data_IF_117607285595
#
_entry.id   IF_117607285595
#
_cell.length_a   1.000
_cell.length_b   1.000
_cell.length_c   1.000
_cell.angle_alpha   90.00
_cell.angle_beta   90.00
_cell.angle_gamma   90.00
#
_symmetry.space_group_name_H-M   'P 1'
#
loop_
_entity.id
_entity.type
_entity.pdbx_description
1 polymer ?
#
# COMPACT_ATOMS: atom_id res chain seq x y z
N UNK A 1 -52.36 4.60 6.33
CA UNK A 1 -51.67 5.67 6.33
C UNK A 1 -50.60 5.98 6.78
N UNK A 2 -49.10 5.60 6.54
CA UNK A 2 -47.85 6.02 7.27
C UNK A 2 -46.85 6.64 6.09
N UNK A 3 -46.94 8.21 6.40
CA UNK A 3 -46.27 8.69 5.82
C UNK A 3 -44.77 8.77 5.19
N UNK A 4 -44.17 8.91 4.05
CA UNK A 4 -42.80 8.76 3.64
C UNK A 4 -42.49 10.10 3.77
N UNK A 5 -40.83 10.02 4.74
CA UNK A 5 -40.32 11.36 4.35
C UNK A 5 -39.53 11.62 3.53
N UNK A 6 -39.65 12.64 3.09
CA UNK A 6 -39.25 13.46 1.59
C UNK A 6 -37.56 13.58 2.13
N UNK A 7 -36.67 13.21 0.72
CA UNK A 7 -35.58 13.65 0.59
C UNK A 7 -35.34 15.06 0.00
N UNK A 8 -35.65 16.46 0.80
CA UNK A 8 -34.81 17.84 0.26
C UNK A 8 -34.00 17.97 1.34
N UNK A 9 -32.75 18.12 0.91
CA UNK A 9 -31.97 19.41 1.64
C UNK A 9 -31.19 19.74 0.19
N UNK A 10 -30.97 20.34 -0.74
CA UNK A 10 -29.54 21.33 -1.65
C UNK A 10 -29.87 21.91 -1.70
N UNK A 11 -29.50 22.92 -1.85
CA UNK A 11 -29.76 24.57 -2.71
C UNK A 11 -29.31 24.62 -3.66
N UNK A 12 -30.03 24.46 -4.99
CA UNK A 12 -30.11 25.19 -6.29
C UNK A 12 -28.85 26.06 -6.15
N UNK A 13 -27.93 25.87 -7.44
CA UNK A 13 -27.15 27.09 -7.67
C UNK A 13 -26.86 26.36 -9.43
N UNK A 14 -26.89 27.19 -10.24
CA UNK A 14 -26.88 26.94 -11.49
C UNK A 14 -25.77 27.19 -12.39
N UNK A 15 -24.80 26.51 -13.18
CA UNK A 15 -23.58 26.47 -13.85
C UNK A 15 -22.79 26.11 -13.93
N UNK A 16 -22.41 24.56 -14.23
CA UNK A 16 -21.37 24.00 -15.30
C UNK A 16 -21.78 23.06 -16.03
N UNK A 17 -21.04 23.34 -17.06
CA UNK A 17 -21.32 22.09 -18.13
C UNK A 17 -21.18 20.65 -17.73
N UNK A 18 -21.70 19.88 -18.63
CA UNK A 18 -21.80 18.41 -18.37
C UNK A 18 -21.16 17.21 -18.88
N UNK A 19 -21.12 16.77 -17.24
CA UNK A 19 -19.79 15.51 -17.43
C UNK A 19 -21.22 14.19 -16.87
N UNK A 20 -20.82 13.19 -17.77
CA UNK A 20 -21.92 11.99 -17.08
C UNK A 20 -22.20 11.66 -15.57
N UNK A 21 -23.10 11.73 -15.26
CA UNK A 21 -23.39 11.35 -14.11
C UNK A 21 -22.76 9.77 -13.99
N UNK A 22 -22.39 9.43 -12.60
CA UNK A 22 -22.35 8.23 -12.31
C UNK A 22 -23.73 7.40 -11.74
N UNK A 23 -24.18 6.28 -12.24
CA UNK A 23 -24.83 5.40 -12.05
C UNK A 23 -24.79 4.32 -10.93
N UNK A 24 -25.16 5.00 -9.38
CA UNK A 24 -24.68 4.22 -8.65
C UNK A 24 -25.94 4.75 -7.67
N UNK A 25 -27.13 4.24 -8.27
CA UNK A 25 -28.37 3.55 -7.43
C UNK A 25 -29.55 3.19 -7.54
N UNK A 26 -28.92 1.95 -8.04
CA UNK A 26 -29.56 0.24 -8.08
C UNK A 26 -29.95 0.23 -6.72
N UNK A 27 -31.35 0.15 -6.52
CA UNK A 27 -32.00 -0.04 -5.17
C UNK A 27 -32.44 -1.69 -5.63
N UNK A 28 -31.66 -2.48 -4.93
CA UNK A 28 -31.60 -3.65 -4.87
C UNK A 28 -32.96 -4.33 -3.85
N UNK A 29 -34.22 -4.34 -4.76
CA UNK A 29 -35.45 -5.11 -3.95
C UNK A 29 -34.68 -6.85 -3.28
N UNK A 30 -34.68 -6.37 -1.58
CA UNK A 30 -34.16 -7.69 -1.18
C UNK A 30 -35.85 -9.04 -1.56
N UNK A 31 -35.45 -9.74 -1.73
CA UNK A 31 -36.68 -10.77 -1.93
C UNK A 31 -36.03 -11.70 -0.92
N UNK A 32 -36.93 -11.57 -0.24
CA UNK A 32 -37.39 -12.65 1.14
C UNK A 32 -37.30 -14.20 0.70
N UNK A 33 -36.17 -14.39 0.53
CA UNK A 33 -35.97 -16.06 0.78
C UNK A 33 -36.07 -16.48 2.63
N UNK A 34 -36.66 -17.99 2.65
CA UNK A 34 -36.47 -18.50 3.82
C UNK A 34 -35.31 -18.14 4.30
N UNK A 35 -35.75 -18.26 6.01
CA UNK A 35 -34.13 -18.10 6.65
C UNK A 35 -33.05 -19.05 5.99
N UNK A 36 -32.28 -18.93 6.14
CA UNK A 36 -31.12 -19.43 5.38
C UNK A 36 -30.60 -20.70 6.64
N UNK A 37 -30.16 -21.74 6.55
CA UNK A 37 -29.73 -22.95 7.08
C UNK A 37 -28.66 -22.64 8.12
N UNK A 38 -28.49 -23.08 9.41
CA UNK A 38 -27.52 -22.75 9.97
C UNK A 38 -26.11 -22.78 9.29
N UNK A 39 -25.40 -22.32 9.11
CA UNK A 39 -24.08 -22.09 8.33
C UNK A 39 -23.04 -23.45 9.19
N UNK A 40 -22.74 -24.25 9.00
CA UNK A 40 -21.75 -25.48 9.29
C UNK A 40 -20.55 -24.59 8.82
N UNK A 41 -19.23 -25.55 9.12
CA UNK A 41 -18.18 -25.90 9.16
C UNK A 41 -17.57 -26.29 7.76
N UNK A 42 -18.31 -27.00 7.09
CA UNK A 42 -18.77 -27.49 5.54
C UNK A 42 -18.60 -26.43 4.36
N UNK A 43 -19.81 -25.30 4.93
CA UNK A 43 -19.99 -24.32 4.40
C UNK A 43 -18.71 -23.74 4.35
N UNK A 44 -17.98 -23.34 4.87
CA UNK A 44 -16.79 -22.11 5.46
C UNK A 44 -15.74 -22.91 4.79
N UNK A 45 -15.42 -24.23 5.22
CA UNK A 45 -14.64 -25.04 3.83
C UNK A 45 -14.52 -25.23 2.58
N UNK A 46 -16.27 -25.01 2.12
CA UNK A 46 -16.17 -24.67 0.53
C UNK A 46 -15.94 -22.97 0.41
N UNK A 47 -16.02 -22.76 0.87
CA UNK A 47 -15.58 -20.79 0.83
C UNK A 47 -14.07 -20.92 0.87
N UNK A 48 -13.80 -22.16 1.51
CA UNK A 48 -11.93 -21.09 1.96
C UNK A 48 -11.44 -22.19 0.38
N UNK A 49 -11.98 -23.79 0.03
CA UNK A 49 -12.30 -24.32 -0.92
C UNK A 49 -11.99 -23.38 -2.14
N UNK A 50 -13.22 -22.03 -2.41
CA UNK A 50 -13.53 -21.26 -3.60
C UNK A 50 -12.27 -20.49 -3.76
N UNK A 51 -11.80 -20.02 -2.81
CA UNK A 51 -10.87 -19.23 -2.24
C UNK A 51 -9.93 -19.22 -2.98
N UNK A 52 -9.27 -20.95 -2.73
CA UNK A 52 -8.05 -21.25 -3.13
C UNK A 52 -7.84 -21.64 -4.40
N UNK A 53 -9.01 -21.98 -5.18
CA UNK A 53 -8.93 -22.34 -6.39
C UNK A 53 -9.49 -21.00 -7.32
N UNK A 54 -9.26 -19.98 -6.83
CA UNK A 54 -9.52 -18.84 -7.26
C UNK A 54 -8.10 -18.34 -6.41
N UNK A 55 -6.75 -18.53 -6.47
CA UNK A 55 -5.65 -18.24 -6.21
C UNK A 55 -5.71 -17.79 -4.94
N UNK A 56 -6.17 -17.65 -3.58
CA UNK A 56 -6.09 -17.07 -2.37
C UNK A 56 -5.35 -18.07 -1.55
N UNK A 57 -4.34 -17.66 -0.92
CA UNK A 57 -3.54 -18.85 -0.13
C UNK A 57 -3.96 -18.67 1.31
N UNK A 58 -4.35 -17.86 1.65
CA UNK A 58 -4.80 -18.51 3.37
C UNK A 58 -6.03 -17.67 3.24
N UNK A 59 -7.26 -18.29 4.00
CA UNK A 59 -8.57 -17.91 4.45
C UNK A 59 -8.73 -17.85 6.38
N UNK A 60 -9.73 -17.30 6.56
CA UNK A 60 -10.12 -16.85 7.94
C UNK A 60 -11.24 -16.27 7.78
N UNK A 61 -12.29 -16.49 9.14
CA UNK A 61 -13.32 -15.56 9.42
C UNK A 61 -13.15 -15.01 10.66
N UNK A 62 -13.17 -13.61 10.94
CA UNK A 62 -13.32 -12.48 11.87
C UNK A 62 -14.73 -12.14 11.82
N UNK A 63 -15.27 -12.08 13.07
CA UNK A 63 -16.38 -11.50 14.02
C UNK A 63 -16.23 -10.22 13.24
N UNK A 64 -17.50 -9.34 12.25
CA UNK A 64 -18.03 -8.16 12.30
C UNK A 64 -17.97 -7.25 13.00
N UNK A 65 -17.71 -7.64 14.62
CA UNK A 65 -17.67 -6.65 15.88
C UNK A 65 -17.01 -5.72 15.50
N UNK A 66 -17.19 -4.47 16.26
CA UNK A 66 -15.96 -3.23 16.31
C UNK A 66 -14.10 -3.68 16.95
N UNK A 67 -13.47 -3.51 15.82
CA UNK A 67 -11.98 -3.69 16.01
C UNK A 67 -11.63 -2.96 17.04
N UNK A 68 -11.61 -2.87 18.41
CA UNK A 68 -11.66 -1.63 19.48
C UNK A 68 -9.59 -1.74 19.48
N UNK A 69 -8.96 -2.39 19.08
CA UNK A 69 -7.71 -2.52 19.89
C UNK A 69 -7.23 -1.68 18.77
N UNK A 70 -7.30 -2.15 17.17
CA UNK A 70 -7.40 -0.97 15.96
C UNK A 70 -7.85 0.42 16.37
N UNK A 71 -8.75 0.54 16.52
CA UNK A 71 -9.58 2.24 17.00
C UNK A 71 -8.44 2.36 18.00
N UNK A 72 -8.05 2.16 19.24
CA UNK A 72 -7.16 2.86 20.18
C UNK A 72 -6.04 3.02 19.57
N UNK A 73 -5.70 2.27 18.62
CA UNK A 73 -4.16 2.26 18.39
C UNK A 73 -3.94 3.45 17.65
N UNK A 74 -5.08 3.55 16.32
CA UNK A 74 -5.25 4.39 15.56
C UNK A 74 -4.94 6.09 16.02
N UNK A 75 -5.92 6.31 17.15
CA UNK A 75 -6.22 7.62 18.14
C UNK A 75 -5.14 8.00 18.69
N UNK A 76 -4.38 6.67 19.15
CA UNK A 76 -3.12 7.44 20.35
C UNK A 76 -2.31 7.46 19.20
N UNK A 77 -1.72 6.83 17.90
CA UNK A 77 -0.75 6.91 17.40
C UNK A 77 -0.87 8.38 16.48
N UNK A 78 -2.00 8.67 16.14
CA UNK A 78 -2.27 10.07 16.07
C UNK A 78 -2.15 11.21 16.42
N UNK A 79 -2.67 10.74 17.92
CA UNK A 79 -2.28 12.04 19.43
C UNK A 79 -0.55 12.36 19.25
N UNK A 80 -0.38 11.42 19.13
CA UNK A 80 1.50 10.98 19.29
C UNK A 80 2.08 11.70 18.14
N UNK A 81 1.30 12.03 17.06
CA UNK A 81 1.83 12.71 15.86
C UNK A 81 3.26 11.76 14.75
N UNK A 82 2.59 10.12 15.29
CA UNK A 82 3.26 8.51 14.53
C UNK A 82 2.56 8.43 12.97
N UNK A 83 1.37 9.03 13.08
CA UNK A 83 0.79 9.10 11.85
C UNK A 83 1.56 9.84 10.35
N UNK A 84 2.05 11.06 11.00
CA UNK A 84 2.47 12.10 9.98
C UNK A 84 1.14 12.75 9.57
N UNK A 85 1.13 12.94 7.95
CA UNK A 85 0.35 13.70 7.09
C UNK A 85 -0.87 12.52 6.58
N UNK A 86 -0.37 10.93 7.18
CA UNK A 86 -1.08 9.93 6.03
C UNK A 86 -2.83 10.23 6.81
N UNK A 87 -3.37 9.97 5.72
CA UNK A 87 -4.81 10.30 6.21
C UNK A 87 -5.25 8.28 6.05
N UNK A 88 -5.28 7.75 4.96
CA UNK A 88 -6.00 6.60 5.45
C UNK A 88 -6.91 6.25 6.21
N UNK A 89 -6.53 5.02 6.89
CA UNK A 89 -7.59 4.54 7.96
C UNK A 89 -7.22 5.28 9.46
N UNK A 90 -6.17 6.60 9.49
CA UNK A 90 -6.11 7.79 10.26
C UNK A 90 -7.26 8.86 9.94
N UNK A 91 -8.03 9.63 9.16
CA UNK A 91 -8.57 10.20 8.47
C UNK A 91 -9.58 9.88 9.22
N UNK A 92 -10.21 8.23 9.29
CA UNK A 92 -11.68 7.80 10.25
C UNK A 92 -11.55 6.62 10.63
N UNK A 93 -10.81 7.16 12.00
CA UNK A 93 -10.44 5.83 12.32
C UNK A 93 -12.02 4.39 12.95
N UNK A 94 -13.18 5.48 12.99
CA UNK A 94 -14.28 5.04 13.58
C UNK A 94 -14.88 4.45 12.38
N UNK A 95 -14.75 4.73 11.16
CA UNK A 95 -15.22 4.37 9.91
C UNK A 95 -14.23 2.55 9.63
N UNK A 96 -12.92 2.75 9.61
CA UNK A 96 -11.93 1.77 9.40
C UNK A 96 -12.27 0.65 10.34
N UNK A 97 -12.69 0.45 11.53
CA UNK A 97 -12.81 -0.37 12.16
C UNK A 97 -13.99 -0.43 12.71
N UNK A 98 -15.02 -0.35 12.17
CA UNK A 98 -16.89 -0.64 12.54
C UNK A 98 -17.02 -1.30 11.44
N UNK A 99 -16.80 -2.49 10.84
CA UNK A 99 -17.64 -3.70 9.61
C UNK A 99 -18.27 -2.51 8.96
N UNK A 100 -19.84 -2.79 10.06
CA UNK A 100 -21.24 -2.62 10.43
C UNK A 100 -21.77 -0.79 9.80
N UNK A 101 -20.93 -0.65 9.76
CA UNK A 101 -20.86 1.26 8.37
C UNK A 101 -20.65 0.91 7.41
N UNK A 102 -19.86 -0.08 6.95
CA UNK A 102 -19.52 -0.14 5.47
C UNK A 102 -20.67 -1.43 5.05
N UNK A 103 -21.32 -2.56 6.05
CA UNK A 103 -21.97 -3.15 5.77
C UNK A 103 -22.99 -3.19 6.91
N UNK A 104 -24.46 -3.07 6.80
CA UNK A 104 -25.23 -3.04 7.21
C UNK A 104 -25.54 -4.31 7.67
N UNK A 105 -25.71 -4.61 9.05
CA UNK A 105 -26.11 -6.01 9.52
C UNK A 105 -24.80 -7.46 9.54
N UNK A 106 -23.91 -6.58 9.30
CA UNK A 106 -22.65 -7.25 9.11
C UNK A 106 -22.35 -8.06 10.62
N UNK A 107 -22.40 -9.77 10.00
CA UNK A 107 -22.08 -10.34 11.16
C UNK A 107 -20.57 -10.94 11.28
N UNK A 108 -19.84 -11.48 9.91
CA UNK A 108 -18.48 -11.61 9.99
C UNK A 108 -17.80 -11.34 8.71
N UNK A 109 -16.58 -11.59 8.65
CA UNK A 109 -15.37 -10.87 7.93
C UNK A 109 -14.89 -12.49 6.82
N UNK A 110 -15.23 -12.66 6.38
CA UNK A 110 -14.47 -13.58 5.36
C UNK A 110 -12.81 -12.75 5.30
N UNK A 111 -12.00 -13.26 5.87
CA UNK A 111 -10.55 -12.61 5.68
C UNK A 111 -9.50 -13.42 4.91
N UNK A 112 -8.90 -13.02 4.24
CA UNK A 112 -7.58 -14.05 2.82
C UNK A 112 -6.43 -13.24 2.49
N UNK A 113 -5.84 -13.74 2.33
CA UNK A 113 -4.24 -13.23 2.00
C UNK A 113 -3.76 -14.08 0.33
N UNK A 114 -3.40 -12.89 0.20
CA UNK A 114 -2.23 -13.76 -1.06
C UNK A 114 -1.06 -13.29 -1.35
N UNK A 115 0.21 -14.29 -1.62
CA UNK A 115 1.10 -14.10 -1.12
C UNK A 115 2.10 -13.46 -2.78
N UNK A 116 2.78 -12.71 -2.74
CA UNK A 116 3.03 -11.93 -3.77
C UNK A 116 5.18 -11.89 -3.99
N UNK A 117 5.05 -13.57 -3.20
CA UNK A 117 7.08 -13.81 -3.65
C UNK A 117 6.87 -14.44 -5.16
N UNK A 118 7.60 -13.67 -5.63
CA UNK A 118 8.31 -13.99 -7.12
C UNK A 118 9.92 -13.92 -7.19
N UNK A 119 10.11 -14.57 -8.08
CA UNK A 119 11.92 -14.68 -8.42
C UNK A 119 11.92 -12.90 -8.63
N UNK A 120 12.91 -12.53 -8.02
CA UNK A 120 13.86 -10.98 -8.19
C UNK A 120 14.65 -11.28 -9.75
N UNK A 121 14.27 -10.08 -10.64
CA UNK A 121 14.43 -10.28 -11.94
C UNK A 121 16.36 -9.53 -11.57
N UNK A 122 17.10 -9.71 -12.31
CA UNK A 122 18.67 -9.23 -12.40
C UNK A 122 18.36 -7.83 -12.99
N UNK A 123 18.98 -6.82 -12.34
CA UNK A 123 19.12 -6.11 -11.98
C UNK A 123 19.55 -5.22 -13.93
N UNK A 124 18.80 -3.91 -14.54
CA UNK A 124 19.25 -3.84 -15.29
C UNK A 124 20.63 -2.95 -15.39
N UNK A 125 21.18 -2.66 -16.38
CA UNK A 125 22.62 -1.90 -16.37
C UNK A 125 22.29 -0.43 -16.34
N UNK A 126 23.31 0.23 -16.23
CA UNK A 126 23.18 1.91 -15.54
C UNK A 126 22.50 2.55 -14.47
N UNK A 127 22.35 3.93 -14.02
CA UNK A 127 21.52 3.63 -12.53
C UNK A 127 20.18 3.35 -12.49
N UNK A 128 19.84 2.42 -11.64
CA UNK A 128 18.41 1.86 -11.39
C UNK A 128 18.03 2.18 -10.37
N UNK A 129 16.86 2.28 -9.92
CA UNK A 129 15.52 2.50 -8.69
C UNK A 129 15.10 1.00 -8.38
N UNK A 130 15.11 0.53 -7.07
CA UNK A 130 14.48 -0.72 -6.57
C UNK A 130 13.23 -0.18 -6.07
N UNK A 131 12.00 -0.96 -6.38
CA UNK A 131 10.68 -1.04 -5.92
C UNK A 131 10.12 -2.33 -4.83
N UNK A 132 9.56 -1.80 -3.70
CA UNK A 132 9.04 -2.96 -2.88
C UNK A 132 7.99 -4.13 -3.85
N UNK A 133 8.51 -5.09 -3.01
CA UNK A 133 7.96 -6.62 -4.09
C UNK A 133 6.55 -6.54 -4.11
N UNK A 134 5.76 -6.12 -2.96
CA UNK A 134 4.13 -6.13 -3.39
C UNK A 134 3.81 -4.97 -4.16
N UNK A 135 4.40 -4.54 -5.00
CA UNK A 135 4.38 -3.40 -6.13
C UNK A 135 5.12 -3.48 -7.32
N UNK A 136 5.91 -5.10 -7.32
CA UNK A 136 5.97 -5.00 -9.07
C UNK A 136 5.30 -5.56 -10.13
N UNK A 137 3.94 -6.26 -9.08
CA UNK A 137 3.29 -6.39 -10.23
C UNK A 137 1.57 -5.61 -9.59
N UNK A 138 0.65 -5.88 -10.17
CA UNK A 138 -0.74 -5.68 -9.65
C UNK A 138 -1.10 -7.32 -8.73
N UNK A 139 -0.61 -7.14 -8.00
CA UNK A 139 -1.15 -8.57 -6.60
C UNK A 139 -2.53 -8.12 -6.08
N UNK A 140 -2.72 -6.96 -6.74
CA UNK A 140 -4.19 -6.55 -5.89
C UNK A 140 -5.36 -6.68 -6.83
N UNK A 141 -5.17 -7.11 -8.42
CA UNK A 141 -6.29 -7.36 -9.06
C UNK A 141 -6.32 -8.74 -9.34
N UNK A 142 -6.05 -9.94 -9.07
CA UNK A 142 -5.95 -11.19 -8.72
C UNK A 142 -6.69 -11.51 -7.55
N UNK A 143 -5.72 -10.55 -6.19
CA UNK A 143 -6.46 -10.44 -5.09
C UNK A 143 -8.10 -10.08 -5.31
N UNK A 144 -8.23 -8.96 -5.81
CA UNK A 144 -10.15 -8.77 -5.99
C UNK A 144 -10.88 -9.73 -6.57
N UNK A 145 -10.21 -10.44 -7.74
CA UNK A 145 -10.60 -11.41 -8.60
C UNK A 145 -11.36 -12.56 -7.50
N UNK A 146 -10.78 -12.80 -6.61
CA UNK A 146 -10.24 -14.21 -5.62
C UNK A 146 -11.86 -13.52 -4.75
N UNK A 147 -11.58 -12.54 -4.28
CA UNK A 147 -13.05 -11.84 -3.44
C UNK A 147 -13.84 -11.93 -3.87
N UNK A 148 -14.24 -11.69 -5.47
CA UNK A 148 -15.24 -11.59 -6.25
C UNK A 148 -15.95 -12.69 -6.28
N UNK A 149 -15.33 -13.82 -6.21
CA UNK A 149 -15.67 -15.62 -6.17
C UNK A 149 -16.28 -15.62 -5.04
N UNK A 150 -15.49 -15.70 -4.51
CA UNK A 150 -16.57 -15.30 -2.69
C UNK A 150 -17.89 -14.48 -2.00
N UNK A 151 -17.95 -13.76 -3.07
CA UNK A 151 -18.90 -12.36 -2.87
C UNK A 151 -20.01 -12.79 -4.13
N UNK A 152 -19.68 -13.77 -4.70
CA UNK A 152 -20.72 -14.19 -5.79
C UNK A 152 -21.40 -15.32 -5.00
N UNK A 153 -20.60 -16.19 -4.48
CA UNK A 153 -21.33 -17.34 -3.45
C UNK A 153 -22.11 -16.58 -2.56
N UNK A 154 -21.61 -15.97 -1.82
CA UNK A 154 -22.60 -15.57 -0.43
C UNK A 154 -23.61 -15.09 -0.98
N UNK A 155 -23.33 -14.43 -2.14
CA UNK A 155 -24.62 -13.45 -2.63
C UNK A 155 -25.69 -14.62 -3.20
N UNK A 156 -25.20 -15.08 -4.20
CA UNK A 156 -26.35 -17.12 -4.15
C UNK A 156 -26.58 -17.63 -3.59
N UNK A 157 -26.45 -17.86 -2.30
CA UNK A 157 -26.91 -18.33 -1.11
C UNK A 157 -27.88 -17.26 -0.06
N UNK A 158 -27.46 -15.75 -0.56
CA UNK A 158 -28.91 -14.93 0.05
C UNK A 158 -28.13 -14.29 0.90
N UNK A 159 -27.05 -13.95 1.32
CA UNK A 159 -26.71 -13.31 2.12
C UNK A 159 -25.69 -12.04 1.39
N UNK A 160 -26.24 -10.97 2.35
CA UNK A 160 -25.19 -9.41 2.19
C UNK A 160 -23.50 -9.72 2.21
N UNK A 161 -23.10 -9.17 0.72
CA UNK A 161 -21.47 -9.50 0.60
C UNK A 161 -20.70 -8.40 0.11
N UNK A 162 -19.63 -7.52 0.54
CA UNK A 162 -18.92 -7.05 0.03
C UNK A 162 -17.32 -6.84 0.22
N UNK A 163 -16.47 -6.77 -1.13
CA UNK A 163 -14.94 -7.14 -0.87
C UNK A 163 -15.05 -5.77 -0.94
N UNK A 164 -13.37 -5.94 -0.12
CA UNK A 164 -12.43 -4.40 0.33
C UNK A 164 -11.27 -5.10 0.19
N UNK A 165 -10.36 -4.57 -0.42
CA UNK A 165 -8.86 -4.97 -0.67
C UNK A 165 -8.23 -3.45 -1.17
N UNK A 166 -6.88 -3.24 0.03
CA UNK A 166 -6.77 -1.69 0.61
C UNK A 166 -7.28 -0.39 0.17
N UNK A 167 -8.53 -0.77 0.95
CA UNK A 167 -9.48 0.31 1.41
C UNK A 167 -9.31 0.66 2.97
N UNK A 168 -10.00 1.94 3.00
CA UNK A 168 -9.79 2.63 4.18
C UNK A 168 -11.55 2.06 5.30
N UNK A 169 -12.20 1.43 4.29
CA UNK A 169 -13.26 0.62 5.53
C UNK A 169 -12.81 -0.47 6.54
N UNK A 170 -11.79 -1.39 6.03
CA UNK A 170 -11.16 -2.15 6.82
C UNK A 170 -9.95 -1.94 7.32
N UNK A 171 -9.43 -2.02 8.58
CA UNK A 171 -7.81 -2.20 8.94
C UNK A 171 -7.76 -3.89 8.29
N UNK A 172 -7.02 -3.81 7.15
CA UNK A 172 -7.20 -5.29 6.85
C UNK A 172 -6.24 -6.32 8.26
N UNK A 173 -5.09 -5.58 8.63
CA UNK A 173 -3.94 -6.17 9.54
C UNK A 173 -4.76 -6.72 10.37
N UNK A 174 -5.94 -6.27 11.43
CA UNK A 174 -6.42 -6.08 12.41
C UNK A 174 -7.63 -7.64 12.02
N UNK A 175 -8.04 -7.24 11.02
CA UNK A 175 -8.84 -8.54 10.16
C UNK A 175 -8.47 -9.62 10.09
N UNK A 176 -7.36 -9.74 9.51
CA UNK A 176 -6.33 -10.67 9.66
C UNK A 176 -5.90 -11.50 11.08
N UNK A 177 -5.77 -10.59 12.12
CA UNK A 177 -5.59 -10.83 13.62
C UNK A 177 -6.47 -11.84 13.89
N UNK A 178 -7.55 -10.71 13.79
CA UNK A 178 -8.79 -11.20 14.45
C UNK A 178 -9.20 -12.93 13.26
N UNK A 179 -8.94 -13.03 12.63
CA UNK A 179 -9.11 -14.32 11.79
C UNK A 179 -8.29 -15.65 11.97
N UNK A 180 -7.57 -15.01 13.18
CA UNK A 180 -6.33 -15.83 13.34
C UNK A 180 -5.75 -16.50 12.24
N UNK A 181 -5.28 -15.76 11.14
CA UNK A 181 -4.26 -15.73 10.04
C UNK A 181 -3.02 -15.75 10.23
N UNK A 182 -2.54 -14.87 11.48
CA UNK A 182 -1.23 -14.91 11.82
C UNK A 182 -0.96 -13.60 13.67
N UNK A 183 0.24 -13.45 13.26
CA UNK A 183 0.35 -12.21 14.56
C UNK A 183 0.77 -10.80 14.10
N UNK A 184 0.71 -10.24 14.78
CA UNK A 184 1.19 -8.60 14.97
C UNK A 184 2.69 -9.11 15.01
N UNK A 185 3.53 -8.64 14.09
CA UNK A 185 4.95 -8.61 14.47
C UNK A 185 5.48 -7.07 14.69
N UNK A 186 6.43 -7.21 15.50
CA UNK A 186 7.25 -6.08 15.67
C UNK A 186 7.49 -4.48 14.83
N UNK A 187 7.39 -5.39 13.65
CA UNK A 187 7.43 -4.57 12.37
C UNK A 187 5.67 -4.10 11.90
N UNK A 188 5.01 -4.20 12.53
CA UNK A 188 3.94 -3.88 12.24
C UNK A 188 2.96 -4.85 11.31
N UNK A 189 3.75 -5.54 10.80
CA UNK A 189 2.87 -6.48 9.51
C UNK A 189 2.70 -7.41 10.26
N UNK A 190 1.19 -8.70 9.81
CA UNK A 190 0.60 -9.40 9.68
C UNK A 190 1.89 -10.64 9.92
N UNK A 191 2.54 -11.26 10.33
CA UNK A 191 3.04 -12.90 10.10
C UNK A 191 2.30 -13.79 10.11
N UNK A 192 2.17 -14.65 8.95
CA UNK A 192 1.19 -15.44 8.86
C UNK A 192 2.04 -17.10 8.99
N UNK A 193 1.83 -18.13 10.00
CA UNK A 193 2.46 -18.82 10.51
C UNK A 193 3.38 -20.01 9.34
N UNK A 194 4.53 -20.06 9.33
CA UNK A 194 5.45 -20.68 7.83
C UNK A 194 5.44 -19.93 7.13
N UNK A 195 4.84 -19.05 6.49
CA UNK A 195 4.99 -17.89 5.47
C UNK A 195 5.12 -16.10 5.47
N UNK A 196 5.10 -16.24 7.05
CA UNK A 196 5.83 -14.95 7.17
C UNK A 196 4.86 -13.47 6.21
N UNK A 197 5.52 -12.05 6.29
CA UNK A 197 4.15 -11.40 5.41
C UNK A 197 4.26 -10.95 4.19
N UNK A 198 4.94 -11.46 3.59
CA UNK A 198 5.00 -11.20 1.87
C UNK A 198 3.12 -11.20 1.51
N UNK A 199 2.46 -10.73 2.12
CA UNK A 199 1.29 -10.95 1.30
C UNK A 199 0.43 -10.23 1.32
N UNK A 200 -0.46 -9.70 0.66
CA UNK A 200 -1.50 -8.57 -0.03
C UNK A 200 -3.06 -9.33 0.92
N UNK A 201 -3.55 -8.27 1.59
CA UNK A 201 -4.81 -9.27 2.76
C UNK A 201 -5.94 -8.60 1.76
N UNK A 202 -7.05 -8.99 1.99
CA UNK A 202 -8.48 -8.22 1.47
C UNK A 202 -9.43 -9.00 2.19
N UNK A 203 -10.55 -8.72 2.42
CA UNK A 203 -11.71 -9.02 3.26
C UNK A 203 -13.03 -9.17 2.60
N UNK A 204 -14.63 -10.05 2.51
CA UNK A 204 -15.44 -10.01 2.34
C UNK A 204 -16.44 -9.38 3.46
N UNK A 205 -16.56 -8.13 3.78
CA UNK A 205 -17.94 -8.35 4.57
C UNK A 205 -19.16 -8.61 4.38
N UNK A 206 -20.32 -9.54 5.20
CA UNK A 206 -20.53 -10.62 5.01
C UNK A 206 -22.16 -10.45 6.09
N UNK A 207 -22.99 -10.22 5.80
CA UNK A 207 -24.42 -10.30 7.10
C UNK A 207 -24.29 -11.91 6.70
N UNK A 208 -23.75 -12.98 6.46
CA UNK A 208 -23.93 -14.34 6.65
C UNK A 208 -23.03 -14.54 8.20
N UNK A 209 -23.81 -15.46 9.18
CA UNK A 209 -23.20 -16.14 10.47
C UNK A 209 -22.26 -16.83 10.03
N UNK A 210 -20.99 -16.36 9.99
CA UNK A 210 -19.88 -17.86 9.80
C UNK A 210 -19.16 -17.22 11.18
N UNK A 211 -19.08 -18.53 11.38
CA UNK A 211 -18.38 -19.27 12.76
C UNK A 211 -17.08 -18.44 12.71
N UNK A 212 -16.58 -17.86 13.45
CA UNK A 212 -15.26 -16.97 13.53
C UNK A 212 -14.18 -17.78 14.04
N UNK A 213 -13.10 -17.92 13.62
CA UNK A 213 -12.17 -18.47 14.89
C UNK A 213 -12.06 -17.82 16.43
N UNK A 214 -11.72 -18.88 17.02
CA UNK A 214 -12.04 -18.66 18.32
C UNK A 214 -11.41 -17.55 19.32
N UNK A 215 -10.24 -17.77 18.72
CA UNK A 215 -8.85 -16.71 19.48
C UNK A 215 -7.76 -16.25 18.52
N UNK A 216 -7.60 -14.82 18.21
CA UNK A 216 -6.59 -14.52 17.59
C UNK A 216 -5.10 -15.15 18.13
N UNK A 217 -4.26 -15.04 17.15
CA UNK A 217 -2.74 -15.71 17.18
C UNK A 217 -1.84 -14.88 18.39
N UNK A 218 -1.59 -16.07 19.24
CA UNK A 218 -0.38 -15.12 20.08
C UNK A 218 0.65 -14.34 19.59
N UNK A 219 1.37 -13.52 19.79
CA UNK A 219 2.21 -13.17 19.53
C UNK A 219 3.87 -14.31 19.45
N UNK A 220 4.48 -14.87 17.94
CA UNK A 220 5.09 -15.43 17.84
C UNK A 220 7.09 -14.97 17.02
N UNK A 221 7.08 -13.62 17.74
CA UNK A 221 8.29 -13.19 17.80
C UNK A 221 9.04 -12.90 18.73
N UNK A 222 8.81 -13.39 19.77
CA UNK A 222 9.65 -13.51 21.06
C UNK A 222 10.88 -12.31 21.44
N UNK A 223 11.50 -12.69 21.58
CA UNK A 223 12.71 -11.68 22.14
C UNK A 223 13.90 -11.24 20.47
N UNK A 224 13.35 -11.73 19.80
CA UNK A 224 14.19 -11.27 18.24
C UNK A 224 13.58 -9.69 18.04
N UNK A 225 14.56 -9.01 17.28
CA UNK A 225 14.41 -7.92 16.57
C UNK A 225 15.10 -6.97 15.38
N UNK A 226 14.97 -8.54 14.64
CA UNK A 226 15.92 -8.05 13.67
C UNK A 226 15.50 -6.94 12.91
N UNK A 227 13.91 -6.67 12.90
CA UNK A 227 13.27 -5.66 11.66
C UNK A 227 13.26 -4.73 12.68
N UNK A 228 13.98 -4.13 13.71
CA UNK A 228 14.06 -2.73 14.27
C UNK A 228 15.27 -2.42 14.14
N UNK A 229 16.21 -3.28 14.18
CA UNK A 229 17.96 -3.07 14.17
C UNK A 229 18.10 -3.01 12.43
N UNK A 230 17.38 -3.30 11.86
CA UNK A 230 17.46 -3.69 10.15
C UNK A 230 16.69 -2.42 9.56
N UNK A 231 15.71 -1.41 10.49
CA UNK A 231 15.53 -0.26 9.85
C UNK A 231 16.42 0.64 9.82
N UNK A 232 16.31 0.95 8.57
CA UNK A 232 17.85 1.97 8.03
C UNK A 232 17.38 3.31 8.72
N UNK A 233 16.05 4.03 8.75
CA UNK A 233 15.45 5.07 9.90
C UNK A 233 15.38 5.13 10.94
N UNK A 234 15.32 3.53 11.63
CA UNK A 234 15.00 3.83 12.68
C UNK A 234 12.94 4.18 13.08
N UNK A 235 12.92 3.74 11.92
CA UNK A 235 11.03 4.18 11.96
C UNK A 235 10.35 3.09 12.68
N UNK A 236 10.85 2.18 13.28
CA UNK A 236 10.02 1.08 14.31
C UNK A 236 10.80 1.15 15.53
N UNK A 237 10.21 2.75 16.01
CA UNK A 237 10.15 3.39 17.67
C UNK A 237 9.90 2.54 18.89
N UNK A 238 9.16 1.42 18.78
CA UNK A 238 8.73 0.25 19.54
C UNK A 238 7.99 -0.66 19.11
N UNK A 239 8.29 -2.53 19.71
CA UNK A 239 7.35 -3.54 19.13
C UNK A 239 5.93 -3.16 18.82
N UNK A 240 6.02 -3.35 17.20
CA UNK A 240 4.47 -3.13 16.58
C UNK A 240 4.17 -1.73 16.32
N UNK A 241 5.06 -0.43 16.58
CA UNK A 241 4.98 0.51 16.73
C UNK A 241 5.85 1.14 15.32
N UNK A 242 5.23 2.12 14.53
CA UNK A 242 5.89 2.37 13.36
C UNK A 242 5.21 3.93 13.59
N UNK A 243 6.48 5.14 13.21
CA UNK A 243 6.56 6.68 12.89
C UNK A 243 7.14 6.62 11.88
N UNK A 244 5.52 7.24 11.17
CA UNK A 244 5.35 7.32 9.68
C UNK A 244 6.18 8.53 8.97
N UNK A 245 6.84 9.41 10.11
CA UNK A 245 7.69 10.59 9.49
C UNK A 245 8.41 10.16 9.12
N UNK A 246 9.06 8.90 10.06
CA UNK A 246 10.51 8.30 9.53
C UNK A 246 10.54 6.98 8.59
N UNK A 247 9.66 6.43 8.01
CA UNK A 247 9.39 5.39 7.69
C UNK A 247 9.40 5.71 6.07
N UNK A 248 10.17 4.91 5.24
CA UNK A 248 10.75 5.36 3.95
C UNK A 248 9.33 4.73 3.27
N UNK A 249 8.62 3.89 3.40
CA UNK A 249 7.49 3.26 2.44
C UNK A 249 6.45 4.77 2.34
N UNK A 250 6.08 5.47 4.16
CA UNK A 250 5.12 6.63 3.80
C UNK A 250 6.03 8.07 2.95
N UNK A 251 7.17 7.85 3.57
CA UNK A 251 8.26 9.53 2.84
C UNK A 251 8.26 8.88 1.30
N UNK A 252 8.35 8.15 0.34
CA UNK A 252 8.44 8.13 -0.97
C UNK A 252 6.77 8.34 -1.12
N UNK A 253 5.43 7.80 -0.55
CA UNK A 253 4.08 8.36 -0.77
C UNK A 253 3.84 9.52 -0.33
N UNK A 254 4.31 10.22 0.43
CA UNK A 254 3.96 11.73 0.79
C UNK A 254 4.56 13.09 0.26
N UNK A 255 3.81 14.23 -0.11
CA UNK A 255 3.76 14.87 -0.67
C UNK A 255 5.25 16.02 -0.01
N UNK A 256 5.28 16.90 -0.69
CA UNK A 256 6.47 17.99 -0.51
C UNK A 256 8.25 17.09 -0.39
N UNK A 257 8.55 17.99 -0.04
CA UNK A 257 10.39 17.47 -0.13
C UNK A 257 10.84 16.57 0.65
N UNK A 258 11.38 15.66 0.07
CA UNK A 258 12.11 14.17 1.20
C UNK A 258 12.85 14.70 2.17
N UNK A 259 13.05 14.67 3.40
CA UNK A 259 13.60 15.16 3.64
C UNK A 259 15.13 14.31 4.25
N UNK A 260 16.14 15.41 4.59
CA UNK A 260 17.36 15.50 3.67
C UNK A 260 18.10 14.49 4.69
N UNK A 261 17.67 14.76 6.32
CA UNK A 261 18.37 13.33 7.14
C UNK A 261 18.07 11.90 6.41
N UNK A 262 17.09 11.60 5.99
CA UNK A 262 17.07 10.43 5.48
C UNK A 262 17.33 9.86 3.85
N UNK A 263 17.47 11.05 3.35
CA UNK A 263 17.64 11.18 1.53
C UNK A 263 18.90 9.80 1.63
N UNK A 264 20.16 9.91 2.57
CA UNK A 264 21.36 8.63 2.18
C UNK A 264 20.56 7.37 2.69
N UNK A 265 19.65 7.26 3.86
CA UNK A 265 18.93 6.07 4.16
C UNK A 265 18.38 5.34 3.14
N UNK A 266 17.59 6.50 2.30
CA UNK A 266 16.92 5.85 1.20
C UNK A 266 17.58 5.35 -0.06
N UNK A 267 18.39 4.87 -0.25
CA UNK A 267 19.41 4.30 -1.15
C UNK A 267 18.87 4.50 -2.29
N UNK A 268 18.72 3.32 -3.07
CA UNK A 268 18.34 3.89 -4.81
C UNK A 268 16.69 2.95 -4.27
N UNK A 269 15.87 3.26 -3.61
CA UNK A 269 14.15 3.17 -3.14
C UNK A 269 13.53 3.95 -4.11
N UNK A 270 12.46 3.63 -5.05
CA UNK A 270 11.80 4.42 -6.13
C UNK A 270 9.93 4.14 -5.03
N UNK A 271 9.90 3.48 -5.00
CA UNK A 271 8.26 2.97 -4.32
C UNK A 271 8.45 2.05 -2.69
N UNK A 272 7.50 2.31 -1.93
CA UNK A 272 7.80 1.17 -0.81
C UNK A 272 8.95 1.07 -0.34
N UNK A 273 8.84 -0.24 0.72
CA UNK A 273 10.46 -0.38 1.46
C UNK A 273 10.03 -1.69 1.78
N UNK A 274 10.98 -2.92 1.73
CA UNK A 274 10.67 -4.22 2.13
C UNK A 274 11.87 -4.34 3.47
N UNK A 275 12.26 -3.60 4.00
CA UNK A 275 13.70 -3.96 4.62
C UNK A 275 13.53 -4.36 6.13
N UNK A 276 12.02 -3.90 6.89
CA UNK A 276 11.43 -4.82 8.22
C UNK A 276 11.46 -6.28 7.35
N UNK A 277 10.76 -6.39 6.44
CA UNK A 277 10.48 -7.93 5.95
C UNK A 277 11.47 -8.77 5.26
N UNK A 278 12.38 -8.19 4.73
CA UNK A 278 13.76 -8.80 4.14
C UNK A 278 14.58 -9.45 5.49
N UNK A 279 14.53 -9.04 6.63
CA UNK A 279 15.47 -9.69 7.69
C UNK A 279 14.74 -10.47 8.51
N UNK A 280 13.48 -10.28 8.20
CA UNK A 280 12.43 -11.08 8.82
C UNK A 280 12.56 -12.78 8.87
N UNK A 281 13.20 -13.47 10.15
CA UNK A 281 13.03 -15.03 9.87
C UNK A 281 12.26 -15.62 8.99
N UNK A 282 10.98 -15.70 9.33
CA UNK A 282 9.90 -16.69 8.94
C UNK A 282 9.67 -16.09 7.23
N UNK A 283 9.39 -14.48 7.34
CA UNK A 283 9.29 -13.89 5.51
C UNK A 283 10.33 -14.90 4.64
N UNK A 284 11.51 -14.60 5.30
CA UNK A 284 12.63 -15.11 3.89
C UNK A 284 12.94 -16.62 4.07
N UNK A 285 12.31 -17.44 4.95
CA UNK A 285 12.33 -18.74 5.16
C UNK A 285 11.20 -19.14 4.03
N UNK A 286 9.89 -18.31 4.07
CA UNK A 286 9.11 -18.91 2.99
C UNK A 286 9.41 -18.46 1.53
N UNK A 287 10.23 -16.98 1.15
CA UNK A 287 10.22 -16.36 0.39
C UNK A 287 11.24 -17.51 -0.20
N UNK A 288 12.63 -18.34 0.80
CA UNK A 288 13.55 -19.10 -0.32
C UNK A 288 12.46 -20.70 -1.07
N UNK A 289 11.32 -20.80 -0.34
CA UNK A 289 10.48 -22.16 -0.72
C UNK A 289 9.72 -21.84 -1.46
N UNK A 290 9.38 -20.54 -1.66
CA UNK A 290 8.15 -20.59 -2.67
C UNK A 290 8.51 -19.33 -4.01
N UNK A 291 9.22 -19.64 -4.08
CA UNK A 291 9.92 -18.33 -5.53
C UNK A 291 9.19 -19.49 -6.61
N UNK A 292 8.44 -18.65 -6.99
CA UNK A 292 7.49 -19.20 -8.20
C UNK A 292 8.18 -18.28 -9.66
N UNK A 293 8.77 -18.57 -10.44
CA UNK A 293 9.04 -17.82 -11.74
C UNK A 293 7.89 -16.75 -11.94
N UNK A 294 8.55 -15.31 -12.30
CA UNK A 294 7.49 -14.25 -12.84
C UNK A 294 7.39 -14.59 -13.71
N UNK A 295 5.94 -15.06 -14.10
CA UNK A 295 5.42 -15.62 -15.11
C UNK A 295 4.60 -14.33 -15.77
N UNK A 296 4.23 -13.89 -16.75
CA UNK A 296 3.13 -13.31 -16.73
C UNK A 296 1.81 -14.05 -16.47
N UNK A 297 0.69 -13.33 -16.23
CA UNK A 297 -0.58 -13.66 -15.95
C UNK A 297 -1.02 -14.53 -17.38
N UNK A 298 -1.94 -15.53 -16.52
CA UNK A 298 -2.48 -16.35 -17.84
C UNK A 298 -3.17 -15.55 -18.31
N UNK A 299 -4.26 -14.15 -18.35
CA UNK A 299 -5.00 -13.52 -19.05
C UNK A 299 -4.25 -12.81 -20.42
N UNK A 300 -2.95 -13.27 -20.61
CA UNK A 300 -2.20 -12.65 -21.77
C UNK A 300 -1.63 -11.22 -21.67
N UNK A 301 -1.95 -10.73 -20.91
CA UNK A 301 -1.04 -9.12 -20.20
C UNK A 301 0.17 -9.70 -19.87
N UNK A 302 0.91 -8.95 -20.73
CA UNK A 302 2.57 -9.52 -20.32
C UNK A 302 2.43 -7.81 -19.08
N UNK A 303 2.48 -7.77 -18.18
CA UNK A 303 2.58 -7.83 -16.96
C UNK A 303 4.47 -7.17 -16.58
N UNK A 304 5.48 -6.29 -17.30
CA UNK A 304 6.52 -6.33 -16.88
C UNK A 304 6.94 -6.45 -15.14
N UNK A 305 7.80 -7.48 -15.06
CA UNK A 305 8.17 -7.30 -13.40
C UNK A 305 8.69 -5.83 -13.19
N UNK A 306 8.21 -4.91 -12.51
CA UNK A 306 8.81 -3.87 -12.20
C UNK A 306 9.69 -3.68 -10.63
N UNK A 307 11.08 -4.50 -10.99
CA UNK A 307 11.50 -4.81 -9.47
C UNK A 307 12.46 -3.58 -9.66
N UNK A 308 12.81 -3.70 -10.63
CA UNK A 308 14.05 -2.39 -11.16
C UNK A 308 13.41 -1.50 -11.81
N UNK A 309 13.64 -0.12 -11.57
CA UNK A 309 13.00 1.49 -12.65
C UNK A 309 14.28 1.99 -13.11
N UNK A 310 14.99 1.76 -14.13
CA UNK A 310 15.92 2.64 -14.96
C UNK A 310 15.70 4.16 -14.93
N UNK A 311 16.74 5.12 -13.87
CA UNK A 311 16.35 6.00 -13.48
C UNK A 311 16.26 7.15 -14.31
N UNK A 312 17.44 6.95 -15.23
CA UNK A 312 17.32 8.21 -16.30
C UNK A 312 16.08 8.30 -17.61
N UNK A 313 15.77 6.83 -17.80
CA UNK A 313 14.71 6.52 -18.25
C UNK A 313 13.55 7.56 -17.53
N UNK A 314 12.82 7.35 -16.36
CA UNK A 314 12.25 7.94 -15.28
C UNK A 314 12.40 9.36 -15.50
N UNK A 315 13.68 9.62 -15.37
CA UNK A 315 13.34 11.11 -15.50
C UNK A 315 13.48 11.75 -16.71
N UNK A 316 13.64 11.23 -17.86
CA UNK A 316 13.13 11.86 -19.12
C UNK A 316 11.90 11.60 -19.93
N UNK A 317 10.74 10.80 -18.63
CA UNK A 317 9.86 10.19 -19.38
C UNK A 317 8.93 11.36 -19.16
N UNK A 318 7.63 11.57 -19.76
CA UNK A 318 6.80 12.75 -20.22
C UNK A 318 5.57 12.28 -18.95
N UNK A 319 4.76 12.90 -18.06
CA UNK A 319 3.79 12.80 -17.05
C UNK A 319 3.17 11.70 -17.50
N UNK A 320 2.61 11.71 -18.97
CA UNK A 320 1.67 10.95 -19.21
C UNK A 320 2.27 9.33 -19.12
N UNK A 321 3.23 9.08 -19.52
CA UNK A 321 4.12 7.92 -19.83
C UNK A 321 4.53 7.57 -18.36
N UNK A 322 4.94 8.63 -17.33
CA UNK A 322 4.95 7.84 -15.71
C UNK A 322 3.91 7.66 -15.19
N UNK A 323 2.32 8.08 -15.78
CA UNK A 323 1.29 7.63 -14.65
C UNK A 323 0.35 5.79 -16.14
N UNK A 324 1.33 6.24 -16.97
CA UNK A 324 0.58 4.63 -17.64
C UNK A 324 1.56 3.75 -17.19
N UNK A 325 2.69 4.15 -16.55
CA UNK A 325 4.07 2.83 -16.30
C UNK A 325 3.39 2.63 -14.81
N UNK A 326 3.52 3.74 -14.35
CA UNK A 326 2.89 3.47 -12.49
C UNK A 326 1.75 4.45 -12.14
N UNK A 327 0.88 4.51 -12.46
CA UNK A 327 -0.62 4.83 -11.60
C UNK A 327 -1.18 3.68 -10.96
N UNK A 328 -1.10 3.00 -11.41
CA UNK A 328 -1.77 1.94 -10.60
C UNK A 328 -0.86 2.23 -9.25
N UNK A 329 0.31 2.70 -8.78
CA UNK A 329 1.26 2.81 -7.28
C UNK A 329 -0.26 4.20 -6.96
N UNK A 330 -0.10 4.08 -5.67
CA UNK A 330 -0.48 5.33 -5.07
C UNK A 330 0.38 6.23 -4.88
N UNK A 331 0.40 7.38 -5.84
CA UNK A 331 0.64 8.53 -6.03
C UNK A 331 -0.16 10.26 -5.42
N UNK A 332 0.33 10.91 -4.31
CA UNK A 332 -0.54 11.85 -4.16
C UNK A 332 -0.97 12.90 -4.63
N UNK A 333 -2.31 13.14 -4.88
CA UNK A 333 -3.12 13.77 -5.90
C UNK A 333 -2.49 12.88 -7.21
N UNK A 334 -2.35 11.94 -7.49
CA UNK A 334 -2.11 11.23 -8.99
C UNK A 334 -1.06 12.14 -9.64
N UNK A 335 -0.45 12.51 -9.09
CA UNK A 335 1.15 13.31 -9.36
C UNK A 335 2.21 12.60 -9.74
N UNK A 336 2.89 13.07 -10.93
CA UNK A 336 4.43 12.23 -10.84
C UNK A 336 5.26 12.45 -10.17
N UNK A 337 5.01 13.93 -10.35
CA UNK A 337 6.07 14.44 -9.65
C UNK A 337 7.16 14.39 -8.06
N UNK A 338 6.14 13.49 -7.77
CA UNK A 338 6.39 12.45 -6.21
C UNK A 338 7.43 11.61 -6.49
N UNK A 339 7.11 11.12 -7.76
CA UNK A 339 8.39 9.75 -8.40
C UNK A 339 9.17 10.52 -9.10
N UNK A 340 9.28 11.61 -9.48
CA UNK A 340 10.49 12.08 -9.80
C UNK A 340 11.40 12.80 -8.93
N UNK A 341 10.93 13.45 -8.12
CA UNK A 341 11.52 13.46 -6.22
C UNK A 341 12.36 12.53 -6.11
N UNK A 342 11.78 11.16 -5.95
CA UNK A 342 12.44 9.81 -5.13
C UNK A 342 13.38 9.43 -6.11
N UNK A 343 13.38 9.76 -7.86
CA UNK A 343 13.98 9.35 -8.25
C UNK A 343 15.65 10.17 -8.82
N UNK A 344 15.20 11.93 -8.19
CA UNK A 344 16.67 12.04 -8.29
C UNK A 344 17.11 12.25 -6.66
N UNK A 345 16.74 11.50 -5.72
CA UNK A 345 17.03 11.41 -4.62
C UNK A 345 17.48 9.95 -4.67
N UNK A 346 17.24 8.78 -5.04
CA UNK A 346 17.70 7.81 -5.98
C UNK A 346 19.15 7.49 -6.77
N UNK A 347 18.66 8.85 -7.82
CA UNK A 347 20.43 8.40 -8.36
C UNK A 347 21.01 9.71 -7.41
N UNK A 348 21.10 10.65 -6.86
CA UNK A 348 22.01 10.90 -5.87
C UNK A 348 22.44 9.74 -4.75
N UNK A 349 22.09 8.94 -4.70
CA UNK A 349 22.40 7.68 -4.20
C UNK A 349 23.60 6.78 -4.76
N UNK A 350 23.03 6.61 -6.30
CA UNK A 350 23.84 5.63 -7.00
C UNK A 350 25.20 5.84 -7.21
N UNK A 351 25.98 4.44 -6.51
CA UNK A 351 27.33 4.36 -6.25
C UNK A 351 28.14 3.99 -7.57
N UNK A 352 27.65 3.19 -8.90
CA UNK A 352 27.82 3.08 -10.06
C UNK A 352 28.58 4.30 -11.07
N UNK A 353 29.39 3.86 -12.17
CA UNK A 353 29.32 4.88 -13.25
C UNK A 353 28.18 5.71 -13.50
N UNK A 354 28.69 6.64 -14.08
CA UNK A 354 27.97 8.19 -14.44
C UNK A 354 28.03 8.59 -15.54
N UNK A 355 27.44 8.37 -17.17
CA UNK A 355 27.86 9.08 -17.86
C UNK A 355 27.17 10.51 -18.19
N UNK A 356 27.35 10.59 -19.87
CA UNK A 356 26.97 12.53 -19.89
C UNK A 356 25.59 12.45 -19.50
N UNK A 357 24.64 11.07 -20.34
CA UNK A 357 23.39 11.48 -20.28
C UNK A 357 22.90 11.64 -18.75
N UNK A 358 23.45 11.03 -17.15
CA UNK A 358 23.27 11.14 -16.53
C UNK A 358 23.22 12.70 -16.08
N UNK A 359 24.90 13.23 -16.47
CA UNK A 359 24.47 15.01 -16.61
C UNK A 359 23.75 15.89 -16.93
N UNK A 360 23.32 15.35 -18.05
CA UNK A 360 22.25 16.08 -19.07
C UNK A 360 21.40 16.09 -18.06
N UNK A 361 20.69 14.89 -18.01
CA UNK A 361 19.08 15.01 -17.07
C UNK A 361 19.64 15.76 -15.56
N UNK A 362 20.54 15.44 -14.53
CA UNK A 362 20.59 16.41 -13.69
C UNK A 362 20.66 18.04 -14.20
N UNK A 363 21.07 18.52 -14.99
CA UNK A 363 21.15 19.75 -15.61
C UNK A 363 19.94 20.09 -15.76
N UNK A 364 19.15 19.39 -16.25
CA UNK A 364 17.73 19.57 -16.98
C UNK A 364 16.81 19.82 -15.67
N UNK A 365 17.19 19.52 -14.45
CA UNK A 365 16.23 19.28 -12.79
C UNK A 365 16.79 20.54 -12.56
N UNK A 366 18.17 20.82 -12.73
CA UNK A 366 18.84 22.39 -11.67
C UNK A 366 18.01 23.24 -12.51
N UNK A 367 17.13 23.49 -13.85
CA UNK A 367 16.65 24.46 -14.33
C UNK A 367 15.18 24.19 -14.29
N UNK A 368 14.97 23.21 -13.29
CA UNK A 368 13.35 22.58 -14.12
C UNK A 368 12.31 23.79 -13.49
N UNK A 369 10.90 23.76 -13.79
CA UNK A 369 10.06 24.66 -13.52
C UNK A 369 9.82 24.84 -12.10
N UNK A 370 9.25 23.60 -11.35
CA UNK A 370 9.13 23.09 -10.01
C UNK A 370 10.22 23.35 -9.19
N UNK A 371 10.30 24.09 -8.54
CA UNK A 371 11.51 24.33 -6.88
C UNK A 371 11.85 23.14 -6.19
N UNK A 372 10.79 22.69 -5.85
CA UNK A 372 10.86 20.83 -5.27
C UNK A 372 12.03 20.40 -5.55
N UNK A 373 11.91 20.28 -7.09
CA UNK A 373 12.37 19.41 -8.32
C UNK A 373 13.97 19.86 -8.57
N UNK A 374 13.65 21.14 -8.43
CA UNK A 374 14.98 21.59 -8.36
C UNK A 374 15.93 21.65 -7.11
N UNK A 375 15.59 21.52 -6.41
CA UNK A 375 16.33 21.55 -4.90
C UNK A 375 17.07 20.19 -4.73
N UNK A 376 16.27 19.03 -5.07
CA UNK A 376 16.32 17.57 -4.85
C UNK A 376 17.58 17.33 -5.76
N UNK A 377 17.35 18.59 -7.01
CA UNK A 377 18.40 18.17 -8.64
C UNK A 377 19.82 18.71 -7.77
N UNK A 378 19.85 20.18 -6.91
CA UNK A 378 20.67 20.40 -6.69
C UNK A 378 21.84 19.20 -4.93
N UNK A 379 21.13 18.75 -4.57
CA UNK A 379 21.52 17.41 -3.69
C UNK A 379 22.00 15.87 -4.94
N UNK A 380 21.06 16.20 -5.46
CA UNK A 380 21.86 15.07 -6.40
C UNK A 380 23.21 14.85 -7.26
N UNK A 381 23.13 16.47 -7.59
CA UNK A 381 24.26 16.91 -8.83
C UNK A 381 25.32 17.19 -7.63
N UNK A 382 25.38 17.45 -6.37
CA UNK A 382 26.56 17.13 -4.83
C UNK A 382 26.76 16.14 -4.37
N UNK A 383 25.42 14.77 -4.18
CA UNK A 383 26.38 13.86 -4.33
C UNK A 383 26.91 12.90 -5.46
N UNK A 384 26.68 12.98 -6.64
CA UNK A 384 27.53 12.59 -7.91
C UNK A 384 28.47 13.47 -8.04
N UNK A 385 29.20 14.04 -7.43
CA UNK A 385 30.22 15.09 -7.84
C UNK A 385 30.23 16.18 -8.88
N UNK A 386 28.99 16.47 -9.48
CA UNK A 386 28.84 17.61 -10.70
C UNK A 386 28.53 18.98 -9.48
N UNK A 387 29.48 19.25 -8.89
CA UNK A 387 29.41 20.42 -8.04
C UNK A 387 29.96 21.86 -8.61
N UNK A 388 30.40 21.67 -10.26
CA UNK A 388 30.55 22.42 -10.91
C UNK A 388 29.18 23.16 -11.82
N UNK A 389 28.32 21.93 -12.00
CA UNK A 389 26.72 22.32 -12.43
C UNK A 389 25.79 23.18 -11.39
N UNK A 390 26.25 23.50 -10.65
CA UNK A 390 25.43 23.86 -9.56
C UNK A 390 25.09 25.51 -9.52
N UNK A 391 23.87 26.20 -9.88
CA UNK A 391 23.81 27.47 -10.04
C UNK A 391 24.27 28.41 -8.74
N UNK A 392 24.77 29.70 -8.90
CA UNK A 392 25.25 30.54 -7.88
C UNK A 392 24.41 30.84 -6.47
N UNK A 393 22.83 30.96 -7.53
CA UNK A 393 21.82 31.48 -6.28
C UNK A 393 20.77 30.94 -7.40
N UNK A 394 19.50 30.82 -6.61
CA UNK A 394 18.23 30.86 -7.07
C UNK A 394 17.09 31.63 -6.51
N UNK A 395 15.92 31.90 -7.04
CA UNK A 395 14.85 32.73 -6.65
C UNK A 395 14.29 31.86 -5.42
N UNK A 396 14.35 30.90 -5.11
CA UNK A 396 13.20 30.40 -4.19
C UNK A 396 13.63 29.78 -3.13
N UNK A 397 13.96 30.05 -1.83
CA UNK A 397 14.30 29.48 -0.49
C UNK A 397 14.35 28.25 -0.10
N UNK A 398 13.59 26.99 -0.81
CA UNK A 398 14.20 25.49 -0.80
C UNK A 398 15.36 25.48 -0.94
N UNK A 399 15.61 26.33 -3.06
CA UNK A 399 16.48 25.62 -3.43
C UNK A 399 17.97 26.02 -3.42
N UNK A 400 18.21 27.44 -2.17
CA UNK A 400 18.81 28.29 -1.39
C UNK A 400 19.22 27.26 -0.83
N UNK A 401 18.38 27.06 0.41
CA UNK A 401 18.81 26.06 1.12
C UNK A 401 19.81 25.09 1.17
N UNK A 402 18.84 24.19 0.07
CA UNK A 402 19.73 23.15 -0.86
C UNK A 402 21.19 24.06 -1.51
N UNK A 403 21.38 25.11 -2.16
CA UNK A 403 22.42 25.33 -2.53
C UNK A 403 23.67 25.64 -1.33
N UNK A 404 23.51 26.16 -0.16
CA UNK A 404 24.30 26.34 0.95
C UNK A 404 24.44 25.11 1.66
N UNK A 405 23.63 23.65 1.90
CA UNK A 405 24.02 22.40 2.31
C UNK A 405 25.05 21.96 1.05
N UNK A 406 24.84 21.83 0.07
CA UNK A 406 25.57 21.03 -1.08
C UNK A 406 26.98 21.77 -0.99
N UNK A 407 27.60 22.97 -0.52
CA UNK A 407 28.51 23.92 -0.23
C UNK A 407 29.81 23.83 0.65
N UNK A 408 28.24 23.70 1.62
CA UNK A 408 29.33 23.44 3.22
C UNK A 408 30.25 22.07 3.03
#
# INVERSE_FOLDING_TARGET
MRSTPSCSIWPSNEQSVGLPRPVWCLRFAIVHRNPPEPIDAGYVSSLASLGRANGLDHFGIAPASVMQRARDALVSRKQSGLSDTMQFTYRNPQRSTEPTRAVADAKALVVVARSYVLDEPSPPAGPFATVARYAWVDHYAPLRAGLQSIVRQLRADGHGAVAFADDNSVVDREAAWLAGLGWFGKNANILLPGSGSFFVLGSVITTAALPAAPEPMADGCGSCQRCIDGCPTAAIVAPGVVDAGRCLAWLLQRPGVFPVEFRAALGTRLYGCDECQVVCPPTVRFARRATEPATAPADGGVQSVQAFVPLVELLESSDEQLMQSFGRWYLADRNPVWLRRNALVALGNWHGPVGERVQRVVRSYLGHADPMLRAHAVWTAARLGFSAMLPLTDLDPLVITELALARA
#
